data_IF_346065554606
#
_entry.id   IF_346065554606
#
_cell.length_a   1.000
_cell.length_b   1.000
_cell.length_c   1.000
_cell.angle_alpha   90.00
_cell.angle_beta   90.00
_cell.angle_gamma   90.00
#
_symmetry.space_group_name_H-M   'P 1'
#
loop_
_entity.id
_entity.type
_entity.pdbx_description
1 polymer ?
#
# COMPACT_ATOMS: atom_id res chain seq x y z
N UNK A 1 25.09 8.66 -10.16
CA UNK A 1 25.10 9.04 -11.83
C UNK A 1 24.74 7.81 -12.46
N UNK A 2 23.28 7.51 -12.07
CA UNK A 2 22.19 6.45 -12.69
C UNK A 2 22.62 6.38 -14.18
N UNK A 3 22.90 5.59 -14.85
CA UNK A 3 22.98 5.23 -16.42
C UNK A 3 21.67 5.73 -17.04
N UNK A 4 21.61 6.32 -18.38
CA UNK A 4 20.30 6.79 -18.98
C UNK A 4 19.37 5.85 -19.06
N UNK A 5 18.67 6.34 -18.70
CA UNK A 5 17.35 5.16 -18.94
C UNK A 5 16.44 4.83 -19.61
N UNK A 6 17.58 5.68 -20.75
CA UNK A 6 16.70 5.44 -22.56
C UNK A 6 17.29 3.82 -22.98
N UNK A 7 18.37 3.26 -22.86
CA UNK A 7 18.76 2.06 -23.74
C UNK A 7 17.79 0.72 -23.18
N UNK A 8 17.32 0.38 -21.94
CA UNK A 8 17.04 -0.64 -21.74
C UNK A 8 15.01 -0.67 -22.06
N UNK A 9 14.94 0.55 -22.78
CA UNK A 9 13.06 0.61 -23.15
C UNK A 9 12.65 0.70 -24.63
N UNK A 10 14.34 0.73 -25.43
CA UNK A 10 14.29 1.24 -26.97
C UNK A 10 14.33 -0.52 -27.41
N UNK A 11 14.47 -1.94 -26.84
CA UNK A 11 14.73 -2.77 -27.33
C UNK A 11 13.19 -3.60 -27.71
N UNK A 12 12.31 -3.04 -27.84
CA UNK A 12 11.17 -3.75 -28.75
C UNK A 12 10.28 -2.59 -29.74
N UNK A 13 10.92 -3.13 -30.51
CA UNK A 13 9.97 -2.66 -32.09
C UNK A 13 9.62 -1.20 -32.04
N UNK A 14 9.96 -0.56 -33.49
CA UNK A 14 9.72 0.62 -34.23
C UNK A 14 7.99 1.32 -33.88
N UNK A 15 8.53 2.14 -32.76
CA UNK A 15 7.93 3.77 -33.10
C UNK A 15 8.35 4.81 -33.25
N UNK A 16 8.33 4.65 -34.51
CA UNK A 16 9.14 6.38 -34.67
C UNK A 16 8.97 7.99 -34.32
N UNK A 17 8.95 8.09 -32.98
CA UNK A 17 9.17 8.90 -32.56
C UNK A 17 9.94 9.78 -32.29
N UNK A 18 11.29 10.55 -32.17
CA UNK A 18 12.35 11.00 -31.57
C UNK A 18 12.29 11.47 -30.62
N UNK A 19 13.21 10.69 -29.76
CA UNK A 19 13.04 11.16 -28.14
C UNK A 19 13.40 12.47 -28.08
N UNK A 20 13.55 13.19 -28.86
CA UNK A 20 13.72 14.80 -29.19
C UNK A 20 12.85 15.98 -28.69
N UNK A 21 11.04 15.12 -29.30
CA UNK A 21 10.39 15.89 -29.84
C UNK A 21 9.14 15.41 -28.32
N UNK A 22 9.40 14.44 -27.79
CA UNK A 22 8.95 14.49 -26.34
C UNK A 22 9.00 15.61 -25.12
N UNK A 23 10.40 15.71 -24.94
CA UNK A 23 10.82 16.41 -24.06
C UNK A 23 11.15 18.41 -24.92
N UNK A 24 11.18 18.95 -23.86
CA UNK A 24 11.03 20.92 -23.93
C UNK A 24 12.23 20.94 -23.80
N UNK A 25 12.48 21.24 -25.16
CA UNK A 25 14.08 22.26 -25.43
C UNK A 25 15.26 21.85 -24.22
N UNK A 26 16.03 20.38 -24.10
CA UNK A 26 16.65 19.94 -23.70
C UNK A 26 16.27 20.35 -21.92
N UNK A 27 15.55 20.60 -21.16
CA UNK A 27 14.35 19.79 -20.24
C UNK A 27 14.14 18.79 -20.11
N UNK A 28 14.55 18.02 -19.25
CA UNK A 28 13.51 16.82 -19.27
C UNK A 28 12.29 17.04 -19.19
N UNK A 29 11.60 17.87 -18.92
CA UNK A 29 10.16 17.99 -18.80
C UNK A 29 9.42 17.53 -20.18
N UNK A 30 8.14 17.74 -20.36
CA UNK A 30 7.25 16.87 -21.11
C UNK A 30 7.08 18.56 -21.96
N UNK A 31 6.70 18.23 -23.21
CA UNK A 31 6.20 18.79 -24.33
C UNK A 31 5.36 19.15 -24.83
N UNK A 32 4.16 19.73 -24.60
CA UNK A 32 2.85 19.59 -25.12
C UNK A 32 2.45 19.05 -26.38
N UNK A 33 1.90 17.46 -25.62
CA UNK A 33 1.53 16.07 -26.32
C UNK A 33 0.50 16.83 -27.51
N UNK A 34 0.70 16.74 -28.74
CA UNK A 34 -0.23 16.97 -29.84
C UNK A 34 0.03 16.01 -30.85
N UNK A 35 0.65 15.00 -30.77
CA UNK A 35 0.19 13.19 -31.73
C UNK A 35 -0.30 12.44 -30.58
N UNK A 36 -0.99 11.47 -31.42
CA UNK A 36 -1.08 10.30 -30.75
C UNK A 36 -0.16 9.54 -30.58
N UNK A 37 1.11 9.27 -31.24
CA UNK A 37 2.04 8.45 -31.05
C UNK A 37 3.23 9.27 -30.36
N UNK A 38 2.91 10.53 -29.63
CA UNK A 38 3.54 11.25 -28.85
C UNK A 38 2.68 11.42 -27.32
N UNK A 39 1.50 10.57 -27.51
CA UNK A 39 0.50 10.14 -26.43
C UNK A 39 0.95 8.93 -25.82
N UNK A 40 0.94 7.82 -26.80
CA UNK A 40 1.40 6.05 -26.49
C UNK A 40 2.38 6.29 -25.95
N UNK A 41 3.35 7.04 -26.77
CA UNK A 41 4.81 7.21 -26.08
C UNK A 41 5.34 7.81 -24.46
N UNK A 42 4.35 8.48 -24.28
CA UNK A 42 4.47 9.22 -23.00
C UNK A 42 3.74 8.52 -22.03
N UNK A 43 2.46 8.07 -22.47
CA UNK A 43 1.58 6.92 -21.55
C UNK A 43 2.38 5.73 -21.20
N UNK A 44 3.21 5.24 -22.33
CA UNK A 44 4.26 3.63 -21.87
C UNK A 44 5.51 4.44 -21.14
N UNK A 45 6.03 5.45 -21.46
CA UNK A 45 6.87 5.63 -20.43
C UNK A 45 6.86 5.87 -19.12
N UNK A 46 5.56 6.55 -18.69
CA UNK A 46 5.07 6.93 -17.59
C UNK A 46 4.57 5.79 -16.83
N UNK A 47 3.89 5.16 -17.60
CA UNK A 47 3.28 3.37 -17.07
C UNK A 47 4.78 2.77 -16.33
N UNK A 48 5.73 2.48 -17.47
CA UNK A 48 7.05 2.06 -16.66
C UNK A 48 7.82 2.40 -15.71
N UNK A 49 7.56 3.91 -15.54
CA UNK A 49 8.46 4.39 -14.40
C UNK A 49 7.05 4.59 -13.16
N UNK A 50 6.07 4.11 -13.46
CA UNK A 50 5.56 4.10 -12.00
C UNK A 50 5.07 2.37 -11.65
N UNK A 51 5.06 1.74 -12.52
CA UNK A 51 5.47 0.32 -11.73
C UNK A 51 6.50 -0.04 -11.44
N UNK A 52 8.05 0.34 -11.68
CA UNK A 52 8.94 0.50 -11.32
C UNK A 52 9.08 0.54 -9.61
N UNK A 53 8.22 1.33 -9.35
CA UNK A 53 7.85 2.32 -7.88
C UNK A 53 6.81 1.25 -7.37
N UNK A 54 5.77 1.39 -7.90
CA UNK A 54 4.25 0.68 -7.57
C UNK A 54 4.56 -0.73 -7.78
N UNK A 55 5.07 -1.52 -8.40
CA UNK A 55 5.46 -2.96 -8.00
C UNK A 55 5.76 -3.82 -7.07
N UNK A 56 7.28 -2.80 -6.01
CA UNK A 56 7.75 -3.54 -5.32
C UNK A 56 7.19 -2.89 -4.13
N UNK A 57 6.42 -1.61 -3.84
CA UNK A 57 5.23 -1.07 -2.97
C UNK A 57 3.99 -1.41 -2.80
N UNK A 58 3.84 -1.79 -4.12
CA UNK A 58 2.38 -3.20 -3.47
C UNK A 58 2.91 -4.37 -2.77
N UNK A 59 4.07 -4.86 -3.33
CA UNK A 59 4.31 -6.08 -2.84
C UNK A 59 4.89 -6.34 -0.96
N UNK A 60 5.31 -4.78 -0.80
CA UNK A 60 5.91 -4.45 0.37
C UNK A 60 4.10 -4.37 1.41
N UNK A 61 3.06 -3.32 0.43
CA UNK A 61 1.81 -3.09 1.36
C UNK A 61 1.15 -4.58 1.85
N UNK A 62 1.18 -5.72 0.46
CA UNK A 62 0.28 -7.02 0.64
C UNK A 62 1.14 -7.57 1.92
N UNK A 63 2.83 -7.79 1.83
CA UNK A 63 3.15 -8.95 3.10
C UNK A 63 2.96 -8.43 4.27
N UNK A 64 2.87 -6.48 4.63
CA UNK A 64 2.74 -6.29 5.61
C UNK A 64 1.33 -6.61 6.07
N UNK A 65 0.03 -6.37 5.51
CA UNK A 65 -1.06 -6.95 5.35
C UNK A 65 -1.26 -7.97 5.89
N UNK A 66 -0.33 -9.58 5.03
CA UNK A 66 -0.36 -10.55 5.29
C UNK A 66 0.37 -11.39 6.52
N UNK A 67 1.12 -10.53 7.32
CA UNK A 67 1.53 -10.68 8.23
C UNK A 67 0.66 -10.30 9.27
N UNK A 68 -0.03 -9.17 9.51
CA UNK A 68 -1.51 -9.05 10.15
C UNK A 68 -2.58 -10.35 9.93
N UNK A 69 -2.69 -10.75 8.93
CA UNK A 69 -3.76 -11.56 8.53
C UNK A 69 -3.27 -12.87 9.18
N UNK A 70 -1.77 -13.50 9.12
CA UNK A 70 -1.46 -14.66 9.54
C UNK A 70 -1.37 -15.09 10.71
N UNK A 71 -1.07 -13.65 11.78
CA UNK A 71 -1.28 -13.90 13.09
C UNK A 71 -2.98 -13.82 13.77
N UNK A 72 -3.73 -13.37 12.91
CA UNK A 72 -5.37 -13.21 12.86
C UNK A 72 -5.66 -14.66 12.97
N UNK A 73 -4.86 -15.58 11.84
CA UNK A 73 -5.29 -16.60 11.96
C UNK A 73 -4.81 -17.88 12.87
N UNK A 74 -3.70 -17.83 13.30
CA UNK A 74 -3.44 -17.98 13.95
C UNK A 74 -3.44 -18.17 15.68
N UNK A 75 -4.04 -16.74 15.92
CA UNK A 75 -4.55 -16.15 17.38
C UNK A 75 -5.82 -16.13 17.57
N UNK A 76 -6.67 -16.73 16.40
CA UNK A 76 -8.42 -16.20 16.44
C UNK A 76 -8.75 -17.16 17.09
N UNK A 77 -8.54 -17.97 18.04
CA UNK A 77 -8.27 -19.05 19.12
C UNK A 77 -8.84 -18.81 20.33
N UNK A 78 -7.98 -17.49 20.16
CA UNK A 78 -7.39 -17.39 21.92
C UNK A 78 -7.63 -15.96 22.68
N UNK A 79 -8.17 -15.74 23.01
CA UNK A 79 -9.12 -14.72 24.03
C UNK A 79 -8.28 -13.59 24.13
N UNK A 80 -8.55 -12.26 24.32
CA UNK A 80 -8.32 -10.44 24.14
C UNK A 80 -8.32 -10.03 25.21
N UNK A 81 -7.67 -10.78 26.24
CA UNK A 81 -7.58 -10.11 27.49
C UNK A 81 -5.73 -9.70 27.56
N UNK A 82 -4.89 -10.43 27.29
CA UNK A 82 -3.40 -10.06 27.95
C UNK A 82 -2.81 -9.01 26.60
N UNK A 83 -3.36 -8.21 25.46
CA UNK A 83 -2.71 -7.62 24.77
C UNK A 83 -2.45 -5.91 24.82
N UNK A 84 -3.18 -5.57 26.14
CA UNK A 84 -3.35 -4.06 25.79
C UNK A 84 -1.71 -3.04 26.24
N UNK A 85 -1.03 -3.55 27.05
CA UNK A 85 0.46 -3.07 27.66
C UNK A 85 1.38 -3.30 26.97
N UNK A 86 1.61 -4.41 26.41
CA UNK A 86 2.02 -4.91 25.04
C UNK A 86 2.00 -3.79 23.98
N UNK A 87 0.73 -3.83 23.51
CA UNK A 87 0.24 -2.58 22.35
C UNK A 87 1.05 -1.41 22.64
N UNK A 88 1.37 -0.75 23.17
CA UNK A 88 1.57 0.57 23.63
C UNK A 88 2.52 0.56 23.35
N UNK A 89 3.67 -0.54 24.18
CA UNK A 89 5.48 -0.50 23.40
C UNK A 89 5.69 -0.44 22.33
N UNK A 90 4.65 -1.61 21.37
CA UNK A 90 4.66 -1.83 19.98
C UNK A 90 4.38 -0.62 19.25
N UNK A 91 3.80 0.08 19.46
CA UNK A 91 3.14 1.25 18.74
C UNK A 91 4.11 2.31 18.08
N UNK A 92 4.89 2.61 19.65
CA UNK A 92 5.57 3.60 19.41
C UNK A 92 7.09 3.03 18.45
N UNK A 93 7.42 1.38 18.43
CA UNK A 93 8.45 0.65 17.93
C UNK A 93 7.83 0.65 16.54
N UNK A 94 6.88 0.43 16.00
CA UNK A 94 6.19 0.19 14.48
C UNK A 94 6.37 1.84 14.51
N UNK A 95 5.67 2.89 14.98
CA UNK A 95 5.93 4.45 14.17
C UNK A 95 7.48 4.24 13.88
N UNK A 96 8.47 4.30 14.71
CA UNK A 96 9.83 4.40 14.01
C UNK A 96 10.35 3.68 12.66
N UNK A 97 9.55 2.79 12.83
CA UNK A 97 9.65 1.36 11.51
C UNK A 97 9.45 2.21 10.47
N UNK A 98 7.82 2.96 10.43
CA UNK A 98 7.58 3.30 9.36
C UNK A 98 7.93 4.74 8.93
N UNK A 99 8.66 5.47 9.99
CA UNK A 99 9.64 6.58 9.54
C UNK A 99 10.39 6.41 8.33
N UNK A 100 11.38 4.96 8.77
CA UNK A 100 12.27 4.45 8.06
C UNK A 100 11.74 4.19 6.56
N UNK A 101 10.58 3.62 6.71
CA UNK A 101 9.98 2.65 5.49
C UNK A 101 9.67 4.47 4.97
N UNK A 102 8.89 4.94 5.21
CA UNK A 102 8.89 6.03 4.53
C UNK A 102 9.95 7.13 3.87
N UNK A 103 10.79 7.39 4.61
CA UNK A 103 12.25 7.84 4.11
C UNK A 103 12.64 6.98 2.93
N UNK A 104 12.73 5.65 2.95
CA UNK A 104 13.45 4.55 1.62
C UNK A 104 12.02 4.54 0.57
N UNK A 105 11.02 5.11 0.71
CA UNK A 105 9.85 5.60 0.09
C UNK A 105 9.99 6.35 -1.08
N UNK A 106 10.80 7.43 -0.29
CA UNK A 106 10.95 8.95 -0.85
C UNK A 106 11.99 8.84 -1.54
N UNK A 107 13.12 7.86 -1.31
CA UNK A 107 14.35 7.88 -1.88
C UNK A 107 14.48 6.48 -3.07
N UNK A 108 13.24 6.10 -2.83
CA UNK A 108 13.16 5.35 -4.21
C UNK A 108 13.61 4.00 -3.93
N UNK A 109 14.11 3.73 -3.01
CA UNK A 109 14.91 2.25 -2.71
C UNK A 109 13.78 1.23 -2.55
N UNK A 110 12.92 1.51 -2.82
CA UNK A 110 11.70 0.34 -2.64
C UNK A 110 11.81 -1.16 -2.92
N UNK A 111 12.50 -1.29 -3.48
CA UNK A 111 12.40 -2.98 -3.88
C UNK A 111 13.45 -3.64 -2.86
N UNK A 112 14.43 -2.73 -2.06
CA UNK A 112 14.78 -3.15 -0.65
C UNK A 112 13.78 -3.20 0.24
N UNK A 113 12.78 -2.36 0.62
CA UNK A 113 11.36 -2.75 1.58
C UNK A 113 10.87 -3.92 0.93
N UNK A 114 10.87 -3.89 -0.43
CA UNK A 114 9.96 -5.02 -0.73
C UNK A 114 10.40 -6.83 -0.64
N UNK A 115 12.14 -6.80 -0.54
CA UNK A 115 12.29 -7.98 0.21
C UNK A 115 12.75 -7.77 1.54
N UNK A 116 12.39 -6.73 2.10
CA UNK A 116 12.56 -6.93 3.89
C UNK A 116 11.24 -7.57 4.32
N UNK A 117 10.14 -7.06 3.31
CA UNK A 117 9.06 -7.67 3.90
C UNK A 117 8.19 -9.11 3.60
N UNK A 118 8.86 -9.40 2.42
CA UNK A 118 8.89 -10.55 1.96
C UNK A 118 9.56 -11.61 3.21
N UNK A 119 10.66 -11.69 3.33
CA UNK A 119 11.72 -12.27 4.60
C UNK A 119 10.95 -11.88 5.45
N UNK A 120 10.90 -11.10 5.97
CA UNK A 120 9.67 -10.64 6.99
C UNK A 120 8.60 -11.59 7.41
N UNK A 121 7.46 -11.71 5.99
CA UNK A 121 6.67 -12.25 6.21
C UNK A 121 6.64 -14.26 6.26
N UNK A 122 7.88 -14.74 5.44
CA UNK A 122 8.48 -16.14 5.76
C UNK A 122 9.05 -16.59 7.07
N UNK A 123 9.86 -15.68 7.89
CA UNK A 123 10.34 -15.32 9.31
C UNK A 123 9.09 -15.42 10.15
N UNK A 124 8.14 -14.92 10.07
CA UNK A 124 6.85 -14.64 10.70
C UNK A 124 5.99 -15.97 10.89
N UNK A 125 6.26 -16.44 9.54
CA UNK A 125 5.22 -18.08 9.39
C UNK A 125 5.79 -18.93 10.18
N UNK A 126 7.43 -19.04 10.20
CA UNK A 126 8.23 -19.97 10.67
C UNK A 126 8.02 -19.86 12.14
N UNK A 127 8.10 -18.51 12.18
CA UNK A 127 8.53 -18.38 13.83
C UNK A 127 6.99 -18.47 14.43
N UNK A 128 5.71 -18.51 14.12
CA UNK A 128 4.22 -18.83 14.76
C UNK A 128 4.55 -19.85 14.75
N UNK A 129 5.04 -21.31 13.62
CA UNK A 129 4.68 -22.02 13.95
C UNK A 129 5.36 -22.94 15.01
N UNK A 130 6.94 -22.58 15.15
CA UNK A 130 7.43 -22.75 16.28
C UNK A 130 6.98 -22.64 17.38
N UNK A 131 6.56 -21.19 17.58
CA UNK A 131 6.44 -20.84 19.29
C UNK A 131 5.12 -21.42 19.58
N UNK A 132 4.08 -21.54 18.72
CA UNK A 132 2.40 -22.08 18.42
C UNK A 132 2.51 -23.39 18.23
N UNK A 133 3.33 -24.01 17.16
CA UNK A 133 2.70 -25.39 17.28
C UNK A 133 3.85 -26.50 17.57
N UNK A 134 5.09 -25.88 17.70
CA UNK A 134 5.90 -26.58 18.56
C UNK A 134 5.97 -26.42 20.26
N UNK A 135 6.11 -25.14 20.38
CA UNK A 135 6.33 -24.79 22.40
C UNK A 135 5.26 -24.59 22.71
N UNK A 136 3.80 -24.27 22.19
CA UNK A 136 2.45 -24.17 22.98
C UNK A 136 2.45 -22.73 23.54
N UNK A 137 2.94 -22.21 22.92
CA UNK A 137 3.27 -20.55 23.62
C UNK A 137 1.56 -19.65 23.35
N UNK A 138 0.97 -20.48 23.05
CA UNK A 138 -0.52 -19.28 22.37
C UNK A 138 -0.11 -17.95 22.39
N UNK A 139 -1.24 -17.15 22.83
CA UNK A 139 -1.11 -15.82 22.40
C UNK A 139 0.39 -15.09 22.55
N UNK A 140 0.78 -15.64 23.89
CA UNK A 140 2.13 -14.83 23.89
C UNK A 140 3.24 -15.25 23.07
N UNK A 141 3.24 -16.44 22.78
CA UNK A 141 4.08 -17.36 21.72
C UNK A 141 3.87 -16.10 20.11
N UNK A 142 2.47 -15.86 19.58
CA UNK A 142 2.15 -14.50 19.12
C UNK A 142 2.71 -13.24 19.08
N UNK A 143 2.20 -12.89 20.32
CA UNK A 143 2.57 -11.53 20.09
C UNK A 143 4.29 -11.71 20.53
N UNK A 144 5.18 -12.40 20.96
CA UNK A 144 6.64 -12.54 21.10
C UNK A 144 7.53 -12.52 19.27
N UNK A 145 6.30 -13.29 18.48
CA UNK A 145 6.61 -13.59 16.99
C UNK A 145 6.88 -12.47 16.36
N UNK A 146 5.83 -11.56 16.62
CA UNK A 146 5.32 -10.21 16.14
C UNK A 146 6.59 -9.07 15.96
N UNK A 147 6.72 -9.38 17.69
CA UNK A 147 7.71 -8.05 18.15
C UNK A 147 8.98 -8.53 17.50
N UNK A 148 9.87 -9.81 17.63
CA UNK A 148 11.09 -10.39 17.05
C UNK A 148 10.90 -9.73 15.31
N UNK A 149 9.81 -9.85 14.99
CA UNK A 149 9.61 -9.70 13.18
C UNK A 149 10.01 -7.99 12.81
N UNK A 150 8.79 -7.45 13.58
CA UNK A 150 8.59 -5.82 13.68
C UNK A 150 10.38 -5.41 13.81
N UNK A 151 10.93 -6.03 15.42
CA UNK A 151 12.27 -5.11 15.50
C UNK A 151 13.32 -5.56 14.72
N UNK A 152 13.07 -6.83 13.71
CA UNK A 152 14.19 -7.37 12.65
C UNK A 152 13.46 -6.65 11.65
N UNK A 153 12.70 -6.37 11.13
CA UNK A 153 12.05 -5.35 10.19
C UNK A 153 12.67 -4.01 10.43
N UNK A 154 12.45 -3.29 11.35
CA UNK A 154 13.14 -2.21 12.13
C UNK A 154 14.84 -1.55 11.78
N UNK A 155 15.08 -2.76 12.62
CA UNK A 155 16.90 -2.85 12.37
C UNK A 155 17.63 -3.04 10.58
N UNK A 156 16.87 -4.29 10.18
CA UNK A 156 16.94 -4.07 8.72
C UNK A 156 17.26 -2.89 8.08
N UNK A 157 15.76 -1.79 8.22
CA UNK A 157 15.75 -0.72 7.30
C UNK A 157 16.93 0.52 7.89
N UNK A 158 17.31 0.74 9.46
CA UNK A 158 18.28 1.54 9.83
C UNK A 158 19.29 0.98 9.08
N UNK A 159 19.65 -0.44 9.38
CA UNK A 159 20.95 -0.40 8.74
C UNK A 159 21.17 -0.28 7.39
N UNK A 160 20.40 -0.60 6.51
CA UNK A 160 20.39 -0.34 5.42
C UNK A 160 20.64 1.21 4.90
N UNK A 161 19.71 2.06 6.04
CA UNK A 161 19.89 3.69 5.81
C UNK A 161 21.26 4.12 6.01
N UNK A 162 21.45 3.06 7.26
CA UNK A 162 22.99 4.10 7.16
C UNK A 162 24.07 3.67 6.51
N UNK A 163 24.03 2.25 6.15
CA UNK A 163 25.47 1.73 5.23
C UNK A 163 25.22 2.20 3.82
N UNK A 164 24.24 2.28 3.08
CA UNK A 164 24.12 1.98 1.77
C UNK A 164 23.41 3.22 1.14
N UNK A 165 22.88 4.28 2.07
CA UNK A 165 22.06 5.54 1.73
C UNK A 165 23.01 6.61 2.06
N UNK A 166 24.14 6.80 1.60
CA UNK A 166 25.07 8.14 1.86
C UNK A 166 24.38 8.84 1.81
N UNK A 167 23.51 9.32 0.38
CA UNK A 167 23.53 10.24 -0.37
C UNK A 167 21.74 10.99 0.08
N UNK A 168 21.35 10.09 0.85
CA UNK A 168 20.17 10.47 1.50
C UNK A 168 20.02 10.64 3.02
N UNK A 169 21.13 10.25 3.62
CA UNK A 169 21.31 10.24 5.21
C UNK A 169 22.62 10.77 5.41
N UNK A 170 22.36 12.31 5.79
CA UNK A 170 23.93 12.76 6.31
C UNK A 170 24.03 13.03 7.69
N UNK A 171 23.06 12.13 8.22
CA UNK A 171 23.08 12.10 9.97
C UNK A 171 22.34 12.84 10.89
N UNK A 172 22.20 12.70 11.82
CA UNK A 172 21.41 13.34 12.87
C UNK A 172 21.59 14.67 13.49
N UNK A 173 20.59 15.81 12.65
CA UNK A 173 21.04 16.82 12.94
C UNK A 173 19.86 17.84 13.58
N UNK A 174 20.05 19.10 14.26
CA UNK A 174 18.80 19.77 15.07
C UNK A 174 18.52 20.16 14.05
N UNK A 175 18.63 20.90 13.19
CA UNK A 175 18.05 21.58 11.53
C UNK A 175 16.46 20.58 11.18
N UNK A 176 16.47 19.22 11.56
CA UNK A 176 15.41 17.98 11.13
C UNK A 176 14.39 18.59 12.28
N UNK A 177 14.35 19.80 12.59
CA UNK A 177 13.30 20.31 13.95
C UNK A 177 12.56 21.70 13.57
N UNK A 178 13.25 22.02 12.73
CA UNK A 178 12.97 23.57 12.29
C UNK A 178 11.41 23.72 11.42
N UNK A 179 11.34 22.64 10.95
CA UNK A 179 10.14 22.56 10.04
C UNK A 179 8.54 21.83 10.77
N UNK A 180 8.89 21.48 12.12
CA UNK A 180 8.42 20.21 12.63
C UNK A 180 6.80 21.03 12.82
N UNK A 181 6.56 21.95 13.23
CA UNK A 181 5.31 22.72 13.07
C UNK A 181 4.43 22.38 11.74
N UNK A 182 4.81 22.62 10.72
CA UNK A 182 4.54 22.44 9.37
C UNK A 182 4.21 20.98 9.30
N UNK A 183 5.21 20.39 9.70
CA UNK A 183 5.41 18.73 9.53
C UNK A 183 3.87 18.05 9.83
N UNK A 184 3.81 18.58 11.34
CA UNK A 184 2.97 18.00 12.52
C UNK A 184 1.42 18.19 11.95
N UNK A 185 1.30 20.02 11.43
CA UNK A 185 -0.03 20.39 10.87
C UNK A 185 -0.58 19.28 9.65
N UNK A 186 0.15 19.30 8.82
CA UNK A 186 0.02 18.42 7.45
C UNK A 186 0.07 16.73 8.10
N UNK A 187 1.20 16.20 9.00
CA UNK A 187 0.33 15.40 9.66
C UNK A 187 -1.01 14.50 10.13
N UNK A 188 -1.55 15.97 11.54
CA UNK A 188 -2.65 15.95 11.77
C UNK A 188 -3.82 15.53 10.46
N UNK A 189 -3.22 16.42 9.94
CA UNK A 189 -4.69 16.34 8.82
C UNK A 189 -4.81 14.82 8.36
N UNK A 190 -3.95 14.60 8.42
CA UNK A 190 -4.14 13.00 7.55
C UNK A 190 -4.31 11.80 8.45
N UNK A 191 -4.05 12.28 9.30
CA UNK A 191 -4.51 11.69 10.71
C UNK A 191 -5.85 11.26 10.91
N UNK A 192 -6.18 12.79 11.33
CA UNK A 192 -7.83 12.60 11.36
C UNK A 192 -8.55 11.91 9.90
N UNK A 193 -8.37 11.83 8.47
CA UNK A 193 -8.46 11.54 7.59
C UNK A 193 -8.64 10.06 7.85
N UNK A 194 -7.42 9.34 8.14
CA UNK A 194 -7.30 8.04 8.49
C UNK A 194 -8.02 7.28 9.73
N UNK A 195 -8.61 8.26 10.67
CA UNK A 195 -9.16 7.68 11.83
C UNK A 195 -10.88 7.61 11.30
N UNK A 196 -10.88 9.00 11.00
CA UNK A 196 -12.46 8.55 10.53
C UNK A 196 -12.81 7.75 9.36
N UNK A 197 -11.92 7.32 8.60
CA UNK A 197 -12.02 6.07 7.55
C UNK A 197 -12.23 4.55 8.64
N UNK A 198 -11.32 4.61 9.25
CA UNK A 198 -11.16 2.83 10.30
C UNK A 198 -12.87 3.43 11.42
N UNK A 199 -12.80 4.56 12.02
CA UNK A 199 -14.08 4.53 12.77
C UNK A 199 -15.34 4.50 12.15
N UNK A 200 -15.45 4.80 11.01
CA UNK A 200 -16.88 5.21 10.02
C UNK A 200 -16.56 3.46 9.79
N UNK A 201 -16.10 2.69 9.49
CA UNK A 201 -15.84 1.03 9.23
C UNK A 201 -16.45 0.20 10.74
N UNK A 202 -15.76 0.95 11.65
CA UNK A 202 -16.36 0.19 13.14
C UNK A 202 -17.96 0.38 13.54
N UNK A 203 -18.00 1.84 13.23
CA UNK A 203 -19.17 2.06 13.29
C UNK A 203 -20.55 1.55 12.18
N UNK A 204 -20.57 0.88 11.30
CA UNK A 204 -20.84 -0.08 10.63
C UNK A 204 -21.13 -1.23 11.13
N UNK A 205 -19.73 -1.97 11.46
CA UNK A 205 -19.53 -3.83 12.21
C UNK A 205 -20.59 -3.45 13.15
N UNK A 206 -20.52 -2.31 14.64
CA UNK A 206 -21.37 -2.46 15.84
C UNK A 206 -22.55 -2.36 15.29
N UNK A 207 -22.69 -1.54 14.11
CA UNK A 207 -24.43 -1.40 13.60
C UNK A 207 -25.10 -2.75 13.30
N UNK A 208 -24.55 -3.46 12.62
CA UNK A 208 -24.26 -4.31 11.99
C UNK A 208 -25.02 -5.87 13.07
N UNK A 209 -24.27 -5.50 13.65
CA UNK A 209 -24.27 -6.81 15.04
C UNK A 209 -25.30 -6.46 16.06
N UNK A 210 -26.28 -5.53 15.86
CA UNK A 210 -27.31 -5.43 16.13
C UNK A 210 -28.51 -5.37 15.14
N UNK A 211 -28.83 -6.32 14.21
CA UNK A 211 -29.41 -7.28 13.94
C UNK A 211 -29.82 -8.09 13.81
N UNK A 212 -30.98 -8.70 13.04
CA UNK A 212 -32.07 -9.87 14.13
C UNK A 212 -30.98 -11.07 13.53
N UNK A 213 -30.01 -10.83 12.48
CA UNK A 213 -29.32 -11.72 12.35
C UNK A 213 -28.16 -11.58 11.68
N UNK A 214 -27.45 -10.67 13.37
CA UNK A 214 -26.16 -10.62 13.70
C UNK A 214 -25.35 -11.13 13.32
N UNK A 215 -25.48 -12.65 13.37
CA UNK A 215 -24.05 -13.84 13.19
C UNK A 215 -23.71 -13.28 11.81
N UNK A 216 -24.95 -13.62 11.00
CA UNK A 216 -24.52 -13.79 9.40
C UNK A 216 -24.40 -12.44 8.98
N UNK A 217 -24.97 -11.28 9.32
CA UNK A 217 -24.84 -9.99 8.77
C UNK A 217 -23.38 -9.52 9.57
N UNK A 218 -22.99 -9.56 10.38
CA UNK A 218 -21.59 -9.46 10.83
C UNK A 218 -20.34 -10.85 10.03
N UNK A 219 -20.53 -11.58 9.74
CA UNK A 219 -20.11 -12.62 8.97
C UNK A 219 -20.15 -12.36 8.10
N UNK A 220 -21.06 -12.17 7.41
CA UNK A 220 -21.06 -11.85 5.43
C UNK A 220 -20.34 -10.48 5.20
N UNK A 221 -19.93 -9.02 6.17
CA UNK A 221 -19.65 -7.99 6.07
C UNK A 221 -18.18 -8.04 6.42
N UNK A 222 -17.83 -9.36 7.41
CA UNK A 222 -16.20 -9.36 7.69
C UNK A 222 -15.28 -10.21 6.72
N UNK A 223 -16.48 -11.12 5.67
CA UNK A 223 -15.85 -11.63 4.71
C UNK A 223 -15.32 -10.09 3.19
N UNK A 224 -16.31 -9.92 3.60
CA UNK A 224 -16.35 -8.68 2.09
C UNK A 224 -15.22 -7.69 2.81
N UNK A 225 -15.27 -7.26 3.79
CA UNK A 225 -13.97 -6.12 4.80
C UNK A 225 -12.81 -6.70 3.87
N UNK A 226 -12.55 -8.62 4.26
CA UNK A 226 -11.23 -9.29 4.23
C UNK A 226 -10.77 -8.95 2.51
N UNK A 227 -11.44 -9.54 1.62
CA UNK A 227 -11.30 -9.40 0.32
C UNK A 227 -11.19 -7.42 0.13
N UNK A 228 -11.89 -6.59 0.60
CA UNK A 228 -11.68 -4.93 0.11
C UNK A 228 -10.24 -5.03 0.70
N UNK A 229 -9.97 -5.07 1.75
CA UNK A 229 -8.82 -5.31 2.71
C UNK A 229 -7.62 -5.32 1.88
N UNK A 230 -7.13 -6.57 1.08
CA UNK A 230 -6.81 -6.82 0.39
C UNK A 230 -6.54 -5.73 -1.27
N UNK A 231 -7.76 -5.51 -1.63
CA UNK A 231 -7.43 -4.48 -2.60
C UNK A 231 -6.83 -3.32 -2.34
N UNK A 232 -7.12 -2.71 -1.19
CA UNK A 232 -6.65 -1.72 -0.34
C UNK A 232 -5.34 -1.56 -0.31
N UNK A 233 -4.80 -2.41 -0.10
CA UNK A 233 -3.52 -2.65 0.10
C UNK A 233 -2.71 -2.38 -1.41
N UNK A 234 -3.42 -3.34 -2.12
CA UNK A 234 -2.57 -2.70 -3.82
C UNK A 234 -2.88 -1.29 -4.19
N UNK A 235 -4.03 -0.78 -3.74
CA UNK A 235 -4.49 0.68 -4.29
C UNK A 235 -3.91 1.97 -3.40
N UNK A 236 -3.14 1.42 -1.80
CA UNK A 236 -2.81 1.85 -1.39
C UNK A 236 -1.34 2.01 -1.52
N UNK A 237 -0.57 1.07 -2.12
CA UNK A 237 0.99 0.74 -2.90
C UNK A 237 0.80 1.56 -3.80
N UNK A 238 0.12 1.62 -4.99
CA UNK A 238 -0.01 2.85 -6.35
C UNK A 238 -0.02 3.99 -5.54
N UNK A 239 -0.72 4.33 -3.98
CA UNK A 239 -0.96 5.60 -4.11
C UNK A 239 0.36 6.32 -3.65
N UNK A 240 0.87 5.22 -2.84
CA UNK A 240 2.25 6.07 -2.24
C UNK A 240 3.25 5.97 -3.47
N UNK A 241 2.95 5.09 -4.32
CA UNK A 241 4.33 5.43 -5.19
C UNK A 241 4.13 6.38 -6.37
N UNK A 242 2.77 6.79 -6.99
CA UNK A 242 2.48 8.03 -7.57
C UNK A 242 2.36 9.75 -6.69
N UNK A 243 2.66 9.34 -5.25
CA UNK A 243 3.20 10.26 -4.13
C UNK A 243 4.44 10.71 -4.27
N UNK A 244 5.40 9.41 -4.11
CA UNK A 244 6.80 9.69 -4.32
C UNK A 244 6.84 10.19 -5.89
N UNK A 245 6.20 9.73 -6.93
CA UNK A 245 6.59 10.22 -8.12
C UNK A 245 6.45 11.75 -7.78
N UNK A 246 5.05 12.25 -7.95
CA UNK A 246 4.61 13.93 -7.72
C UNK A 246 5.58 14.60 -7.30
N UNK A 247 5.82 14.14 -5.97
CA UNK A 247 6.85 14.70 -5.09
C UNK A 247 8.41 14.90 -5.70
N UNK A 248 8.73 14.26 -6.24
CA UNK A 248 10.01 13.62 -6.96
C UNK A 248 10.23 14.73 -8.34
N UNK A 249 8.86 14.53 -8.78
CA UNK A 249 9.06 15.25 -10.26
C UNK A 249 8.93 17.10 -9.99
N UNK A 250 7.88 17.13 -9.34
CA UNK A 250 7.86 18.69 -8.88
C UNK A 250 9.10 19.49 -7.91
N UNK A 251 9.15 18.75 -7.23
CA UNK A 251 11.24 18.99 -6.38
C UNK A 251 11.93 18.93 -7.69
N UNK A 252 11.90 18.69 -8.34
CA UNK A 252 12.45 18.90 -9.92
C UNK A 252 12.46 19.57 -10.94
N UNK A 253 11.12 20.58 -10.54
CA UNK A 253 10.82 21.57 -11.50
C UNK A 253 10.02 21.03 -12.68
N UNK A 254 9.69 19.70 -12.94
CA UNK A 254 9.12 19.57 -13.98
C UNK A 254 7.42 19.25 -13.67
N UNK A 255 6.44 20.15 -13.97
CA UNK A 255 5.26 19.75 -13.46
C UNK A 255 4.17 19.29 -14.70
N UNK A 256 4.74 19.44 -15.91
CA UNK A 256 3.69 18.48 -16.82
C UNK A 256 4.64 16.64 -17.06
N UNK A 257 5.14 16.68 -16.22
CA UNK A 257 5.69 15.14 -16.09
C UNK A 257 4.89 14.87 -14.82
N UNK A 258 4.99 15.77 -13.54
CA UNK A 258 4.27 15.10 -12.25
C UNK A 258 2.57 15.07 -12.69
N UNK A 259 1.84 15.88 -13.60
CA UNK A 259 0.56 16.11 -14.12
C UNK A 259 0.19 14.89 -14.83
N UNK A 260 0.54 14.86 -16.06
CA UNK A 260 1.26 13.51 -16.64
C UNK A 260 0.93 12.07 -16.10
N UNK A 261 1.84 12.30 -15.05
CA UNK A 261 2.15 10.56 -14.47
C UNK A 261 1.05 11.01 -13.28
N UNK A 262 -0.15 11.66 -12.40
CA UNK A 262 -1.51 11.71 -11.98
C UNK A 262 -2.50 11.17 -13.27
N UNK A 263 -2.44 11.75 -14.64
CA UNK A 263 -3.48 10.92 -15.78
C UNK A 263 -3.48 9.81 -15.80
N UNK A 264 -2.27 9.32 -15.88
CA UNK A 264 -1.56 7.76 -16.28
C UNK A 264 -2.04 6.80 -15.31
N UNK A 265 -1.79 7.48 -13.71
CA UNK A 265 -2.22 6.17 -12.66
C UNK A 265 -4.10 6.57 -12.38
N UNK A 266 -4.31 7.45 -12.51
CA UNK A 266 -5.51 7.22 -12.52
C UNK A 266 -6.68 6.49 -13.26
N UNK A 267 -6.41 6.47 -14.71
CA UNK A 267 -6.44 5.78 -15.94
C UNK A 267 -6.26 4.11 -14.88
N UNK A 268 -5.03 3.94 -15.38
CA UNK A 268 -4.96 2.76 -14.22
C UNK A 268 -5.24 1.39 -13.56
N UNK A 269 -6.06 2.73 -12.78
CA UNK A 269 -6.28 2.25 -11.38
C UNK A 269 -8.05 2.11 -11.51
N UNK A 270 -8.50 2.69 -12.80
CA UNK A 270 -9.82 2.38 -13.08
C UNK A 270 -9.91 1.76 -13.86
N UNK A 271 -8.97 1.55 -14.52
CA UNK A 271 -9.14 0.05 -15.68
C UNK A 271 -9.02 -1.14 -14.67
N UNK A 272 -8.45 -1.32 -13.66
CA UNK A 272 -7.73 -2.08 -12.05
C UNK A 272 -8.94 -2.15 -11.39
N UNK A 273 -9.38 -1.23 -11.14
CA UNK A 273 -10.85 -1.46 -10.13
C UNK A 273 -12.03 -1.99 -10.69
N UNK A 274 -12.24 -1.88 -11.98
CA UNK A 274 -13.18 -2.38 -12.98
C UNK A 274 -12.60 -3.83 -13.51
N UNK A 275 -11.35 -4.49 -13.51
CA UNK A 275 -10.99 -5.52 -13.64
C UNK A 275 -11.27 -6.42 -12.04
N UNK A 276 -11.05 -5.64 -11.19
CA UNK A 276 -11.41 -6.67 -9.46
C UNK A 276 -13.17 -6.45 -9.56
N UNK A 277 -13.77 -5.22 -9.92
CA UNK A 277 -14.89 -5.61 -9.50
C UNK A 277 -15.76 -6.67 -10.46
N UNK A 278 -15.10 -6.85 -11.86
CA UNK A 278 -16.06 -8.07 -12.67
C UNK A 278 -15.40 -9.46 -12.12
N UNK A 279 -14.14 -9.48 -11.64
CA UNK A 279 -13.81 -10.77 -11.12
C UNK A 279 -14.08 -10.81 -10.03
N UNK A 280 -15.11 -10.03 -8.83
CA UNK A 280 -15.80 -10.22 -7.83
C UNK A 280 -17.15 -10.84 -8.12
N UNK A 281 -17.73 -10.11 -9.31
CA UNK A 281 -19.01 -10.24 -9.53
C UNK A 281 -19.28 -11.47 -10.13
N UNK A 282 -18.10 -12.32 -10.93
CA UNK A 282 -17.88 -13.61 -11.81
C UNK A 282 -17.94 -14.41 -10.48
N UNK A 283 -17.17 -14.28 -9.42
CA UNK A 283 -16.40 -15.41 -8.41
C UNK A 283 -17.37 -14.84 -7.18
N UNK A 284 -18.45 -14.68 -7.30
CA UNK A 284 -19.63 -13.99 -6.40
C UNK A 284 -20.21 -15.31 -5.34
N UNK A 285 -20.33 -16.56 -6.18
CA UNK A 285 -21.16 -17.48 -5.65
C UNK A 285 -19.90 -18.37 -5.15
N UNK A 286 -18.97 -18.74 -5.55
CA UNK A 286 -17.44 -19.62 -5.12
C UNK A 286 -16.68 -19.04 -4.26
N UNK A 287 -16.44 -17.72 -3.98
CA UNK A 287 -15.06 -17.51 -3.11
C UNK A 287 -16.05 -17.39 -1.59
N UNK A 288 -16.92 -17.25 -1.08
CA UNK A 288 -17.88 -17.37 0.18
C UNK A 288 -17.50 -18.95 0.78
N UNK A 289 -17.07 -19.68 -0.11
CA UNK A 289 -16.50 -21.28 0.09
C UNK A 289 -15.33 -21.15 0.94
N UNK A 290 -14.15 -20.29 0.73
CA UNK A 290 -13.25 -20.53 0.88
C UNK A 290 -12.81 -19.73 2.65
N UNK A 291 -14.21 -19.05 3.15
CA UNK A 291 -14.50 -18.70 4.55
C UNK A 291 -15.32 -19.41 4.97
N UNK A 292 -15.90 -20.05 4.62
CA UNK A 292 -17.28 -20.65 5.40
C UNK A 292 -17.78 -21.80 4.08
N UNK A 293 -18.51 -22.93 5.66
CA UNK A 293 -19.57 -23.94 4.58
C UNK A 293 -20.90 -23.60 4.87
N UNK A 294 -21.40 -22.56 5.85
CA UNK A 294 -22.81 -22.33 5.81
C UNK A 294 -23.33 -21.32 4.82
N UNK A 295 -24.46 -22.28 4.24
CA UNK A 295 -25.04 -21.67 3.06
C UNK A 295 -25.68 -20.01 3.18
N UNK A 296 -26.42 -19.88 4.50
CA UNK A 296 -27.08 -18.87 4.68
C UNK A 296 -26.24 -17.56 4.61
N UNK A 297 -24.97 -17.70 5.29
CA UNK A 297 -23.89 -16.90 5.00
C UNK A 297 -23.24 -16.98 4.05
N UNK A 298 -23.09 -18.14 2.94
CA UNK A 298 -22.75 -17.86 1.50
C UNK A 298 -23.77 -17.11 0.77
N UNK A 299 -25.05 -17.43 1.02
CA UNK A 299 -25.85 -16.22 0.32
C UNK A 299 -25.82 -15.06 0.42
N UNK A 300 -25.37 -14.81 1.86
CA UNK A 300 -25.63 -13.29 2.05
C UNK A 300 -24.37 -12.10 2.15
N UNK A 301 -23.44 -13.28 1.71
CA UNK A 301 -22.18 -12.76 0.76
C UNK A 301 -22.15 -12.57 -0.50
N UNK A 302 -22.66 -13.06 -1.61
CA UNK A 302 -22.85 -13.52 -2.66
C UNK A 302 -23.94 -12.18 -3.17
N UNK A 303 -25.50 -11.86 -1.83
CA UNK A 303 -25.85 -10.37 -2.11
C UNK A 303 -25.28 -9.20 -2.27
N UNK A 304 -24.33 -9.38 -0.61
CA UNK A 304 -23.27 -8.29 -0.60
C UNK A 304 -22.35 -8.15 -1.72
N UNK A 305 -21.82 -9.20 -2.62
CA UNK A 305 -20.83 -9.10 -3.31
C UNK A 305 -21.14 -8.35 -4.34
N UNK A 306 -21.94 -7.50 -5.01
CA UNK A 306 -22.48 -6.64 -5.31
C UNK A 306 -22.22 -5.38 -5.28
N UNK A 307 -22.19 -5.23 -4.09
CA UNK A 307 -22.43 -3.94 -3.11
C UNK A 307 -20.98 -3.95 -3.16
N UNK A 308 -20.14 -4.56 -2.99
CA UNK A 308 -18.66 -4.60 -2.61
C UNK A 308 -18.06 -4.54 -3.52
N UNK A 309 -18.25 -4.99 -5.00
CA UNK A 309 -17.64 -4.75 -6.70
C UNK A 309 -17.51 -3.07 -6.99
N UNK A 310 -19.31 -2.84 -6.66
CA UNK A 310 -19.01 -0.86 -6.56
C UNK A 310 -18.00 -0.40 -5.43
N UNK A 311 -17.75 -0.87 -4.31
CA UNK A 311 -17.68 0.04 -3.79
C UNK A 311 -15.89 0.13 -3.91
N UNK A 312 -15.38 -1.76 -4.24
CA UNK A 312 -14.43 -1.47 -5.21
C UNK A 312 -13.34 -1.04 -5.76
N UNK A 313 -14.63 -0.45 -7.03
CA UNK A 313 -13.83 0.25 -7.78
C UNK A 313 -13.76 1.77 -7.31
N UNK A 314 -15.02 2.45 -6.66
CA UNK A 314 -14.81 3.61 -5.95
C UNK A 314 -13.36 3.57 -5.14
N UNK A 315 -13.35 2.81 -4.16
CA UNK A 315 -12.10 2.43 -4.22
C UNK A 315 -10.75 2.94 -4.41
N UNK A 316 -11.16 2.52 -5.63
CA UNK A 316 -10.02 2.30 -6.49
C UNK A 316 -9.08 3.82 -7.02
N UNK A 317 -9.89 4.68 -7.09
CA UNK A 317 -10.00 6.03 -7.39
C UNK A 317 -9.50 6.79 -5.85
N UNK A 318 -10.04 6.84 -5.06
CA UNK A 318 -10.07 7.63 -4.00
C UNK A 318 -8.70 8.09 -3.24
N UNK A 319 -7.93 6.87 -3.20
CA UNK A 319 -6.62 7.33 -2.40
C UNK A 319 -5.85 8.18 -3.01
N UNK A 320 -5.47 7.74 -4.39
CA UNK A 320 -4.72 8.29 -5.62
C UNK A 320 -4.56 9.97 -5.49
N UNK A 321 -6.83 10.60 -5.17
CA UNK A 321 -6.86 11.70 -5.71
C UNK A 321 -6.29 12.41 -3.98
N UNK A 322 -6.40 11.78 -2.95
CA UNK A 322 -6.35 12.14 -1.93
C UNK A 322 -5.13 12.28 -1.71
N UNK A 323 -4.37 11.35 -1.79
CA UNK A 323 -3.00 11.53 -2.08
C UNK A 323 -2.23 12.65 -2.67
N UNK A 324 -2.61 12.54 -3.88
CA UNK A 324 -1.86 13.78 -5.07
C UNK A 324 -2.00 15.10 -4.52
N UNK A 325 -3.25 15.70 -3.89
CA UNK A 325 -3.52 16.74 -3.06
C UNK A 325 -2.69 17.50 -1.91
N UNK A 326 -2.88 16.21 -0.87
CA UNK A 326 -1.96 16.28 0.10
C UNK A 326 -0.01 16.30 -0.48
N UNK A 327 0.13 16.24 -1.76
CA UNK A 327 1.58 15.56 -2.20
C UNK A 327 1.84 17.53 -2.94
N UNK A 328 0.98 18.15 -3.04
CA UNK A 328 1.18 19.07 -4.02
C UNK A 328 0.84 20.35 -2.88
N UNK A 329 0.65 20.47 -1.90
CA UNK A 329 0.17 21.68 -0.67
C UNK A 329 1.30 21.85 -0.03
#
# INVERSE_FOLDING_TARGET
>A
MEEPLLDTAAGADHLSTKPHDLYEGGNEDYAPVRSFDALRSMFWIETVKLWKIAGPTVITMLCMYGTNSVIVIFVGHLGAVELSAVSISLSVITTFAYGFLKFLQAQRKVKVLAWIAVLGLIIQIGMLCLFILVFGWGTLGAAVTFDIVRWGVAIAQVVYIMGWCREGWTGFSWLAFKEIWAFVRLSLASAVMLCLEIWYFMSILILTGHLDNAVIAVGSLSICMNINGFELMLFVGINVAISVRVSNELGSGRPRAAKYSVYVTVFQCLLMGIFLMIVILITKDSFSLLFTSDKDLQQAVAKLAYLLGITMLLNSIQPIISGTRLTCD
#
